data_IF_138351172419
#
_entry.id   IF_138351172419
#
_cell.length_a   1.000
_cell.length_b   1.000
_cell.length_c   1.000
_cell.angle_alpha   90.00
_cell.angle_beta   90.00
_cell.angle_gamma   90.00
#
_symmetry.space_group_name_H-M   'P 1'
#
loop_
_entity.id
_entity.type
_entity.pdbx_description
1 polymer ?
#
# COMPACT_ATOMS: atom_id res chain seq x y z
N UNK A 1 -15.73 -7.36 -22.15
CA UNK A 1 -15.13 -8.75 -21.63
C UNK A 1 -15.64 -8.65 -19.80
N UNK A 2 -16.39 -9.62 -19.09
CA UNK A 2 -16.39 -9.65 -17.62
C UNK A 2 -15.82 -10.37 -17.17
N UNK A 3 -14.83 -9.77 -16.59
CA UNK A 3 -13.99 -10.99 -15.05
C UNK A 3 -14.92 -11.57 -14.40
N UNK A 4 -14.91 -12.88 -15.28
CA UNK A 4 -15.60 -13.80 -14.54
C UNK A 4 -14.63 -14.30 -13.29
N UNK A 5 -15.04 -13.97 -12.13
CA UNK A 5 -14.73 -14.20 -10.74
C UNK A 5 -15.34 -15.93 -10.83
N UNK A 6 -14.25 -16.70 -10.82
CA UNK A 6 -14.30 -18.38 -10.67
C UNK A 6 -14.93 -18.11 -9.18
N UNK A 7 -16.20 -18.57 -8.63
CA UNK A 7 -16.33 -18.65 -8.11
C UNK A 7 -15.65 -19.37 -6.82
N UNK A 8 -15.84 -18.14 -5.55
CA UNK A 8 -14.53 -18.05 -4.49
C UNK A 8 -15.55 -19.20 -3.63
N UNK A 9 -14.63 -20.37 -3.19
CA UNK A 9 -15.36 -21.31 -2.04
C UNK A 9 -16.57 -20.20 -0.75
N UNK A 10 -17.59 -20.78 -0.27
CA UNK A 10 -18.06 -20.11 0.67
C UNK A 10 -17.75 -19.11 2.05
N UNK A 11 -16.54 -20.16 2.15
CA UNK A 11 -15.39 -19.83 3.35
C UNK A 11 -14.20 -18.91 2.95
N UNK A 12 -13.89 -18.55 1.98
CA UNK A 12 -12.56 -17.58 1.31
C UNK A 12 -13.34 -16.13 1.69
N UNK A 13 -13.06 -15.46 2.76
CA UNK A 13 -13.10 -13.85 3.15
C UNK A 13 -12.53 -13.49 2.02
N UNK A 14 -12.68 -12.78 0.78
CA UNK A 14 -12.35 -11.64 0.42
C UNK A 14 -11.98 -10.53 1.10
N UNK A 15 -10.99 -10.18 1.43
CA UNK A 15 -10.64 -8.41 1.66
C UNK A 15 -11.76 -7.55 1.08
N UNK A 16 -12.74 -6.27 2.42
CA UNK A 16 -13.14 -5.30 1.60
C UNK A 16 -11.81 -4.02 1.49
N UNK A 17 -11.82 -3.60 0.23
CA UNK A 17 -10.73 -2.19 0.37
C UNK A 17 -11.47 -1.24 1.45
N UNK A 18 -10.23 -0.61 1.98
CA UNK A 18 -10.91 0.00 3.11
C UNK A 18 -10.33 1.62 2.41
N UNK A 19 -9.85 1.84 1.40
CA UNK A 19 -8.72 2.98 0.39
C UNK A 19 -9.60 3.06 -0.81
N UNK A 20 -9.65 3.82 -1.40
CA UNK A 20 -9.91 3.69 -3.45
C UNK A 20 -9.25 4.96 -3.56
N UNK A 21 -9.14 4.73 -4.75
CA UNK A 21 -8.10 5.29 -5.45
C UNK A 21 -8.25 6.88 -5.50
N UNK A 22 -7.49 7.72 -5.54
CA UNK A 22 -7.98 9.09 -5.38
C UNK A 22 -7.85 9.38 -3.59
N UNK A 23 -8.20 8.71 -2.88
CA UNK A 23 -7.77 9.01 -1.28
C UNK A 23 -6.30 9.00 -0.90
N UNK A 24 -6.43 10.39 -0.24
CA UNK A 24 -5.65 10.91 0.54
C UNK A 24 -4.93 10.53 1.63
N UNK A 25 -3.65 9.80 2.08
CA UNK A 25 -3.25 8.52 3.09
C UNK A 25 -1.87 8.95 3.48
N UNK A 26 -1.91 8.54 5.02
CA UNK A 26 -0.51 9.01 5.43
C UNK A 26 0.16 7.27 5.75
N UNK A 27 0.91 7.44 5.15
CA UNK A 27 2.11 6.21 5.51
C UNK A 27 2.58 5.48 7.17
N UNK A 28 1.97 4.87 7.90
CA UNK A 28 2.21 4.77 9.31
C UNK A 28 3.50 3.12 9.32
N UNK A 29 3.65 2.33 8.76
CA UNK A 29 3.66 0.86 9.38
C UNK A 29 4.91 0.71 9.29
N UNK A 30 6.02 1.46 9.28
CA UNK A 30 7.52 0.80 9.30
C UNK A 30 8.51 1.72 9.77
N UNK A 31 8.75 1.30 10.66
CA UNK A 31 9.60 1.97 12.12
C UNK A 31 11.22 2.27 10.93
N UNK A 32 11.10 1.47 10.56
CA UNK A 32 12.32 2.19 9.60
C UNK A 32 12.24 2.91 8.82
N UNK A 33 11.09 3.05 8.08
CA UNK A 33 10.77 4.27 6.98
C UNK A 33 10.65 5.60 8.08
N UNK A 34 9.80 5.37 9.40
CA UNK A 34 9.49 6.36 10.16
C UNK A 34 11.08 7.00 10.80
N UNK A 35 12.06 6.59 10.78
CA UNK A 35 13.27 7.04 11.52
C UNK A 35 14.02 7.50 10.14
N UNK A 36 13.84 7.20 9.23
CA UNK A 36 14.60 7.80 7.81
C UNK A 36 13.82 9.48 7.11
N UNK A 37 12.62 9.20 7.78
CA UNK A 37 11.65 10.79 7.04
C UNK A 37 12.01 11.70 8.27
N UNK A 38 12.55 11.47 9.13
CA UNK A 38 12.82 12.67 10.11
C UNK A 38 11.75 13.93 10.33
N UNK A 39 10.64 13.63 9.43
CA UNK A 39 9.43 14.69 9.43
C UNK A 39 9.00 13.84 9.24
N UNK A 40 7.01 14.16 10.31
CA UNK A 40 5.68 13.15 10.27
C UNK A 40 5.70 12.81 8.77
N UNK A 41 5.87 11.48 8.25
CA UNK A 41 5.42 10.63 7.20
C UNK A 41 4.37 11.83 6.31
N UNK A 42 5.13 12.40 4.97
CA UNK A 42 4.43 12.40 3.75
C UNK A 42 3.17 12.24 3.45
N UNK A 43 2.17 13.56 3.28
CA UNK A 43 0.99 12.59 2.59
C UNK A 43 1.16 11.97 1.15
N UNK A 44 0.56 11.24 0.89
CA UNK A 44 -0.17 10.34 -0.19
C UNK A 44 -1.01 10.09 -0.79
N UNK A 45 -0.88 9.58 -2.42
CA UNK A 45 -2.38 9.70 -2.66
C UNK A 45 -2.24 7.98 -3.18
N UNK A 46 -3.03 7.25 -2.86
CA UNK A 46 -3.96 6.10 -3.26
C UNK A 46 -3.77 6.12 -5.06
N UNK A 47 -3.07 5.23 -5.51
CA UNK A 47 -2.87 5.65 -7.43
C UNK A 47 -3.43 4.22 -7.42
N UNK A 48 -3.53 3.19 -7.09
CA UNK A 48 -3.59 1.80 -7.08
C UNK A 48 -4.53 0.91 -5.79
N UNK A 49 -5.29 0.08 -6.76
CA UNK A 49 -5.86 -0.96 -5.30
C UNK A 49 -5.82 -2.22 -6.00
N UNK A 50 -5.06 -3.51 -5.64
CA UNK A 50 -4.90 -4.51 -6.13
C UNK A 50 -5.07 -5.81 -5.28
N UNK A 51 -6.31 -6.66 -5.32
CA UNK A 51 -6.62 -8.31 -4.57
C UNK A 51 -5.37 -9.05 -4.87
N UNK A 52 -4.50 -9.41 -4.08
CA UNK A 52 -3.37 -10.31 -4.46
C UNK A 52 -3.54 -11.83 -3.67
N UNK A 53 -2.87 -12.63 -3.78
CA UNK A 53 -3.02 -13.85 -3.08
C UNK A 53 -1.54 -13.85 -2.64
N UNK A 54 -1.57 -14.58 -0.93
CA UNK A 54 -0.44 -14.98 -0.51
C UNK A 54 -0.54 -16.13 -0.04
N UNK A 55 0.54 -16.97 -0.86
CA UNK A 55 0.93 -18.78 -0.93
C UNK A 55 1.57 -18.77 0.28
N UNK A 56 1.79 -18.21 1.13
CA UNK A 56 3.03 -18.22 2.16
C UNK A 56 2.16 -18.54 3.23
N UNK A 57 1.56 -20.25 3.26
CA UNK A 57 1.18 -20.35 4.25
C UNK A 57 -0.59 -21.13 3.80
N UNK A 58 -1.31 -21.24 4.35
CA UNK A 58 -3.28 -21.33 3.66
C UNK A 58 -2.90 -20.55 3.28
N UNK A 59 -3.95 -20.54 1.65
CA UNK A 59 -4.33 -19.75 0.69
C UNK A 59 -5.24 -18.41 1.18
N UNK A 60 -4.52 -16.76 1.46
CA UNK A 60 -4.87 -15.96 2.08
C UNK A 60 -5.18 -15.04 0.93
N UNK A 61 -5.96 -14.51 0.91
CA UNK A 61 -6.23 -12.66 0.09
C UNK A 61 -5.82 -11.55 1.34
N UNK A 62 -5.50 -10.71 0.64
CA UNK A 62 -4.92 -9.44 0.95
C UNK A 62 -4.70 -8.35 0.07
N UNK A 63 -5.22 -7.07 0.71
CA UNK A 63 -5.47 -5.94 -0.29
C UNK A 63 -4.11 -4.97 -0.47
N UNK A 64 -3.15 -5.09 -1.87
CA UNK A 64 -2.06 -4.51 -1.46
C UNK A 64 -2.61 -2.91 -2.41
N UNK A 65 -2.26 -1.44 -1.96
CA UNK A 65 -2.49 -0.28 -1.92
C UNK A 65 -1.62 0.00 -2.71
N UNK A 66 -1.00 0.91 -3.45
CA UNK A 66 0.00 1.71 -4.53
C UNK A 66 -0.14 2.89 -4.09
N UNK A 67 0.70 3.29 -3.43
CA UNK A 67 0.68 5.11 -3.08
C UNK A 67 1.89 5.37 -3.99
N UNK A 68 1.48 6.74 -3.96
CA UNK A 68 2.57 7.74 -4.65
C UNK A 68 2.32 8.97 -3.71
N UNK A 69 3.90 9.44 -3.05
CA UNK A 69 3.80 10.09 -2.23
C UNK A 69 4.17 11.46 -2.66
N UNK A 70 3.49 12.74 -2.42
CA UNK A 70 3.84 13.71 -2.87
C UNK A 70 5.23 14.83 -2.48
N UNK A 71 5.57 14.49 -2.13
CA UNK A 71 6.95 14.41 -2.08
C UNK A 71 7.85 13.50 -1.82
N UNK A 72 8.66 13.07 -2.79
CA UNK A 72 9.63 11.76 -2.91
C UNK A 72 10.27 11.46 -1.86
N UNK A 73 10.36 10.69 -1.48
CA UNK A 73 11.47 9.99 -0.42
C UNK A 73 13.00 10.39 -0.80
N UNK A 74 14.16 10.94 0.22
CA UNK A 74 15.10 10.90 -0.21
C UNK A 74 15.82 9.96 -0.48
N UNK A 75 16.15 9.98 -1.76
CA UNK A 75 17.61 9.16 -1.87
C UNK A 75 18.47 8.39 -1.00
N UNK A 76 18.14 7.20 -0.30
CA UNK A 76 19.59 6.65 0.72
C UNK A 76 20.11 5.71 -0.34
N UNK A 77 21.63 5.77 0.15
CA UNK A 77 22.34 4.42 -0.64
C UNK A 77 22.09 3.67 -0.46
N UNK A 78 20.87 2.76 -0.01
CA UNK A 78 20.20 1.42 0.61
C UNK A 78 19.10 1.34 -0.41
N UNK A 79 18.57 2.11 -1.11
CA UNK A 79 17.91 1.80 -2.20
C UNK A 79 18.68 1.11 -3.55
N UNK A 80 18.86 -0.07 -3.92
CA UNK A 80 19.06 -1.00 -5.15
C UNK A 80 19.39 0.25 -6.19
N UNK A 81 18.46 0.88 -6.40
CA UNK A 81 18.32 1.58 -7.82
C UNK A 81 19.37 3.36 -7.30
N UNK A 82 19.28 3.47 -6.18
CA UNK A 82 19.73 5.15 -5.75
C UNK A 82 18.77 6.08 -6.07
N UNK A 83 17.46 5.97 -6.36
CA UNK A 83 16.01 6.45 -6.77
C UNK A 83 15.45 7.19 -5.56
N UNK A 84 14.67 8.43 -5.91
CA UNK A 84 14.06 8.43 -4.59
C UNK A 84 12.89 7.71 -4.37
N UNK A 85 12.31 7.82 -3.48
CA UNK A 85 11.10 6.54 -3.63
C UNK A 85 9.85 7.39 -3.58
N UNK A 86 9.33 7.49 -5.04
CA UNK A 86 8.30 7.96 -5.16
C UNK A 86 6.77 6.95 -5.14
N UNK A 87 6.96 5.97 -5.55
CA UNK A 87 6.04 4.83 -5.32
C UNK A 87 6.12 3.68 -4.55
N UNK A 88 5.37 3.70 -3.40
CA UNK A 88 5.34 2.40 -2.69
C UNK A 88 4.56 1.33 -2.76
N UNK A 89 4.51 0.12 -2.74
CA UNK A 89 3.04 -0.81 -2.74
C UNK A 89 3.10 -1.21 -0.94
N UNK A 90 1.93 -1.01 -0.11
CA UNK A 90 1.59 -1.11 1.22
C UNK A 90 0.13 -1.95 1.40
N UNK A 91 0.45 -2.32 2.66
CA UNK A 91 -1.08 -2.86 3.14
C UNK A 91 -1.94 -2.23 3.78
N UNK A 92 -2.76 -2.12 4.07
CA UNK A 92 -4.03 -1.40 4.50
C UNK A 92 -3.74 -0.52 5.93
N UNK A 93 -3.33 -1.91 6.43
CA UNK A 93 -2.63 -1.24 8.10
C UNK A 93 -1.63 -0.64 8.46
N UNK A 94 -0.98 -0.44 7.08
CA UNK A 94 0.36 0.62 6.61
C UNK A 94 0.10 1.75 6.59
N UNK A 95 -1.29 2.64 6.63
CA UNK A 95 -2.27 3.36 6.12
C UNK A 95 -3.11 4.19 6.99
N UNK A 96 -3.28 5.75 7.18
CA UNK A 96 -4.07 6.22 7.73
C UNK A 96 -4.51 7.44 6.89
N UNK A 97 -6.13 7.67 7.24
CA UNK A 97 -6.47 8.50 6.38
C UNK A 97 -5.93 9.92 6.76
N UNK A 98 -5.34 10.54 5.67
CA UNK A 98 -4.83 11.80 5.79
C UNK A 98 -5.89 12.82 6.00
N UNK A 99 -6.23 13.67 7.28
CA UNK A 99 -7.06 14.58 7.99
C UNK A 99 -6.55 16.10 7.75
N UNK A 100 -7.03 17.14 7.35
CA UNK A 100 -6.05 18.45 7.16
C UNK A 100 -6.61 19.36 8.45
#
# INVERSE_FOLDING_TARGET
MVLQLKTLDKDVRIPIPEYTIGDRVRYISDETLREWAKEESSPATVVGVKLRMFRQGPDSWGIVYFIVFDTPWPVIERTLSGAPIRELSVYGNSLELWRE
#
